data_IF_200914964934
#
_entry.id   IF_200914964934
#
_cell.length_a   1.000
_cell.length_b   1.000
_cell.length_c   1.000
_cell.angle_alpha   90.00
_cell.angle_beta   90.00
_cell.angle_gamma   90.00
#
_symmetry.space_group_name_H-M   'P 1'
#
loop_
_entity.id
_entity.type
_entity.pdbx_description
1 polymer ?
#
# COMPACT_ATOMS: atom_id res chain seq x y z
N UNK A 1 6.52 -5.71 -7.11
CA UNK A 1 7.13 -4.43 -6.08
C UNK A 1 7.14 -3.16 -6.99
N UNK A 2 7.19 -1.80 -6.52
CA UNK A 2 7.47 -0.67 -6.70
C UNK A 2 7.53 -0.06 -5.72
N UNK A 3 8.45 1.76 -6.11
CA UNK A 3 8.64 2.90 -5.28
C UNK A 3 7.49 3.44 -5.66
N UNK A 4 6.79 4.45 -4.93
CA UNK A 4 5.82 5.54 -4.96
C UNK A 4 5.96 6.78 -4.38
N UNK A 5 7.05 7.76 -4.85
CA UNK A 5 6.82 9.17 -4.64
C UNK A 5 6.22 9.99 -4.47
N UNK A 6 5.48 10.01 -5.56
CA UNK A 6 4.65 10.54 -6.27
C UNK A 6 3.22 10.12 -7.25
N UNK A 7 3.46 8.70 -7.52
CA UNK A 7 2.53 8.45 -8.46
C UNK A 7 3.25 6.99 -8.82
N UNK A 8 3.85 6.64 -8.71
CA UNK A 8 5.53 5.53 -9.52
C UNK A 8 4.75 4.37 -9.23
N UNK A 9 3.93 4.20 -8.45
CA UNK A 9 3.12 2.58 -8.27
C UNK A 9 1.79 2.78 -8.83
N UNK A 10 1.23 3.64 -8.69
CA UNK A 10 -0.11 3.90 -9.14
C UNK A 10 -0.34 4.05 -10.28
N UNK A 11 0.08 5.07 -10.85
CA UNK A 11 -0.13 5.82 -12.72
C UNK A 11 -0.17 4.18 -13.26
N UNK A 12 2.03 3.99 -13.29
CA UNK A 12 1.97 2.56 -14.03
C UNK A 12 0.75 1.43 -13.95
N UNK A 13 0.72 1.37 -12.93
CA UNK A 13 -0.29 0.25 -13.00
C UNK A 13 -1.90 0.39 -13.62
N UNK A 14 -2.31 1.77 -13.09
CA UNK A 14 -3.58 2.05 -14.24
C UNK A 14 -3.31 1.89 -15.77
N UNK A 15 -1.94 2.39 -15.93
CA UNK A 15 -1.88 2.11 -17.46
C UNK A 15 -1.95 1.10 -18.06
N UNK A 16 -1.38 0.41 -17.28
CA UNK A 16 -1.36 -1.46 -17.66
C UNK A 16 -2.05 -2.04 -17.24
N UNK A 17 -3.41 -1.56 -16.68
CA UNK A 17 -4.85 -2.36 -16.23
C UNK A 17 -4.13 -3.46 -15.58
N UNK A 18 -3.38 -3.06 -14.29
CA UNK A 18 -3.32 -3.57 -12.84
C UNK A 18 -3.65 -2.97 -11.38
N UNK A 19 -3.16 -4.14 -10.52
CA UNK A 19 -3.63 -3.49 -9.40
C UNK A 19 -2.09 -2.64 -8.75
N UNK A 20 -2.00 -1.31 -8.64
CA UNK A 20 -1.36 -1.06 -7.68
C UNK A 20 -1.74 0.13 -6.42
N UNK A 21 -0.69 -0.55 -5.65
CA UNK A 21 -1.10 -0.51 -3.94
C UNK A 21 -0.09 0.51 -3.38
N UNK A 22 -0.30 1.85 -3.04
CA UNK A 22 0.65 2.49 -2.18
C UNK A 22 0.00 2.29 -0.99
N UNK A 23 0.95 1.87 -0.04
CA UNK A 23 0.49 1.93 1.62
C UNK A 23 0.76 2.83 2.61
N UNK A 24 0.07 2.74 3.91
CA UNK A 24 0.38 3.94 4.36
C UNK A 24 1.93 3.81 4.79
N UNK A 25 2.46 5.54 4.83
CA UNK A 25 3.61 5.78 4.92
C UNK A 25 4.16 4.96 6.26
N UNK A 26 5.47 4.51 6.32
CA UNK A 26 5.89 4.00 7.19
C UNK A 26 5.42 2.37 7.69
N UNK A 27 4.13 1.77 6.86
CA UNK A 27 4.20 0.31 6.60
C UNK A 27 5.01 -0.33 6.11
N UNK A 28 5.83 -0.31 5.20
CA UNK A 28 6.36 -1.10 4.40
C UNK A 28 7.65 -0.34 4.81
N UNK A 29 9.10 -0.97 5.42
CA UNK A 29 11.01 -0.20 5.81
C UNK A 29 10.92 0.22 4.32
N UNK A 30 12.06 1.09 4.39
CA UNK A 30 12.66 1.72 2.88
C UNK A 30 14.21 1.38 2.76
N UNK A 31 14.74 0.93 4.06
CA UNK A 31 15.86 0.25 4.20
C UNK A 31 16.03 -0.21 3.24
N UNK A 32 17.54 0.04 2.45
CA UNK A 32 17.84 -0.57 1.58
C UNK A 32 17.05 -0.18 0.04
N UNK A 33 16.30 0.87 0.04
CA UNK A 33 15.89 1.61 -1.30
C UNK A 33 16.43 2.79 -1.42
N UNK A 34 16.63 3.55 -2.11
CA UNK A 34 17.45 4.42 -3.17
C UNK A 34 16.21 5.25 -2.83
N UNK A 35 16.27 6.45 -2.25
CA UNK A 35 15.55 7.48 -1.73
C UNK A 35 15.75 8.47 -2.85
N UNK A 36 14.44 9.10 -3.62
CA UNK A 36 14.11 9.89 -3.93
C UNK A 36 13.78 11.75 -2.77
N UNK A 37 12.51 10.92 -2.40
CA UNK A 37 12.11 11.98 -1.49
C UNK A 37 11.50 11.46 -0.48
N UNK A 38 12.52 11.65 0.67
CA UNK A 38 12.16 10.26 1.50
C UNK A 38 10.61 10.95 2.45
N UNK A 39 10.05 12.10 2.67
CA UNK A 39 9.08 12.09 3.39
C UNK A 39 7.66 11.64 2.18
N UNK A 40 7.87 11.36 1.21
CA UNK A 40 6.74 11.42 0.19
C UNK A 40 7.38 9.28 -0.18
N UNK A 41 8.29 8.95 -0.46
CA UNK A 41 8.92 7.51 -0.10
C UNK A 41 8.17 6.55 0.13
N UNK A 42 7.09 5.25 -0.56
CA UNK A 42 6.58 4.63 -0.12
C UNK A 42 7.10 3.25 -0.88
N UNK A 43 7.26 2.43 -0.34
CA UNK A 43 7.16 0.72 -1.51
C UNK A 43 6.23 0.60 -1.02
N UNK A 44 5.43 -0.44 -2.87
CA UNK A 44 4.42 -0.28 -2.97
C UNK A 44 4.24 -1.52 -3.27
N UNK A 45 3.21 -2.19 -3.81
CA UNK A 45 3.00 -3.51 -4.58
C UNK A 45 2.02 -3.45 -5.86
N UNK A 46 2.48 -4.44 -6.94
CA UNK A 46 1.98 -4.32 -8.47
C UNK A 46 1.70 -5.55 -8.24
N UNK A 47 0.31 -5.79 -8.36
CA UNK A 47 -0.37 -7.54 -8.47
C UNK A 47 -1.56 -7.45 -9.88
N UNK A 48 -1.65 -8.77 -9.80
CA UNK A 48 -2.97 -8.59 -11.31
C UNK A 48 -4.37 -8.59 -10.89
N UNK A 49 -4.63 -8.90 -9.30
CA UNK A 49 -5.54 -8.84 -8.42
C UNK A 49 -5.43 -7.88 -6.81
N UNK A 50 -6.46 -7.86 -6.24
CA UNK A 50 -6.60 -7.34 -5.21
C UNK A 50 -5.92 -8.32 -4.08
N UNK A 51 -6.48 -9.48 -3.99
CA UNK A 51 -6.13 -10.25 -3.05
C UNK A 51 -4.68 -10.74 -3.30
N UNK A 52 -3.77 -10.89 -4.59
CA UNK A 52 -2.42 -10.83 -4.53
C UNK A 52 -1.53 -9.72 -3.75
N UNK A 53 -2.79 -8.46 -4.16
CA UNK A 53 -1.81 -7.20 -3.63
C UNK A 53 -2.04 -7.32 -2.00
N UNK A 54 -3.17 -7.69 -1.46
CA UNK A 54 -2.67 -8.47 0.09
C UNK A 54 -1.91 -9.18 0.50
N UNK A 55 -1.77 -10.48 -0.32
CA UNK A 55 -1.10 -11.68 -0.02
C UNK A 55 0.56 -10.86 0.21
N UNK A 56 1.11 -10.11 -0.76
CA UNK A 56 2.28 -9.60 -1.03
C UNK A 56 2.82 -8.54 -0.20
N UNK A 57 1.61 -7.50 0.20
CA UNK A 57 1.54 -6.85 0.93
C UNK A 57 2.18 -6.82 2.73
N UNK A 58 1.10 -7.92 3.26
CA UNK A 58 1.12 -9.03 4.24
C UNK A 58 2.64 -9.44 4.21
N UNK A 59 3.43 -9.65 3.10
CA UNK A 59 4.82 -10.57 3.26
C UNK A 59 5.53 -9.23 3.18
N UNK A 60 5.79 -8.28 2.87
CA UNK A 60 7.16 -7.15 3.11
C UNK A 60 6.39 -6.11 4.28
N UNK A 61 5.42 -6.16 4.66
CA UNK A 61 5.39 -4.76 5.64
C UNK A 61 5.47 -5.38 7.03
N UNK A 62 5.81 -4.76 8.37
CA UNK A 62 6.39 -5.07 9.73
C UNK A 62 7.10 -3.17 10.17
N UNK A 63 6.98 -3.50 11.32
CA UNK A 63 7.92 -2.24 11.79
C UNK A 63 9.73 -3.31 11.31
N UNK A 64 10.53 -1.95 11.07
CA UNK A 64 12.09 -2.06 10.92
C UNK A 64 12.82 -0.87 11.56
N UNK A 65 13.70 -1.13 12.76
CA UNK A 65 14.23 -0.35 13.93
C UNK A 65 15.87 0.08 12.68
N UNK A 66 15.87 -0.23 11.30
CA UNK A 66 16.64 0.45 10.74
C UNK A 66 15.79 1.75 9.67
N UNK A 67 14.49 1.69 9.60
CA UNK A 67 14.58 3.05 8.86
C UNK A 67 13.23 3.78 9.99
N UNK A 68 13.92 4.83 10.06
CA UNK A 68 13.07 5.64 10.67
C UNK A 68 12.22 6.15 11.12
N UNK A 69 11.61 6.19 9.80
CA UNK A 69 9.93 6.08 9.60
C UNK A 69 9.32 5.17 9.77
N UNK A 70 9.85 3.98 9.94
CA UNK A 70 8.84 2.75 9.81
C UNK A 70 7.96 3.05 11.16
N UNK A 71 6.26 2.34 10.94
CA UNK A 71 5.18 2.67 11.88
C UNK A 71 5.60 1.48 12.35
N UNK A 72 5.17 1.67 13.75
CA UNK A 72 5.08 0.22 15.25
C UNK A 72 3.98 -0.16 14.51
N UNK A 73 2.74 0.52 13.90
CA UNK A 73 1.29 -0.17 13.55
C UNK A 73 1.79 -0.59 12.35
N UNK A 74 2.79 -1.07 11.84
CA UNK A 74 3.11 -2.15 10.73
C UNK A 74 2.41 -3.71 11.00
N UNK A 75 3.25 -4.17 12.48
CA UNK A 75 2.92 -5.15 13.08
C UNK A 75 1.46 -5.58 13.11
N UNK A 76 0.45 -4.44 13.44
CA UNK A 76 -0.81 -4.94 13.54
C UNK A 76 -1.31 -4.80 12.31
N UNK A 77 -1.03 -4.23 11.57
CA UNK A 77 -1.33 -4.68 9.66
C UNK A 77 -0.85 -6.34 9.68
N UNK A 78 0.50 -6.70 9.54
CA UNK A 78 0.30 -8.07 9.19
C UNK A 78 -0.45 -9.00 10.33
N UNK A 79 -0.79 -8.61 10.88
CA UNK A 79 -1.45 -9.84 12.49
C UNK A 79 -2.80 -9.87 12.15
N UNK A 80 -3.43 -8.76 11.75
CA UNK A 80 -4.69 -7.97 10.92
C UNK A 80 -5.08 -9.97 10.00
N UNK A 81 -6.25 -10.45 10.68
CA UNK A 81 -7.15 -11.36 9.35
C UNK A 81 -8.47 -10.63 8.81
N UNK A 82 -7.70 -10.19 7.62
CA UNK A 82 -8.59 -9.56 6.83
C UNK A 82 -9.45 -11.13 5.82
N UNK A 83 -10.61 -11.29 7.05
CA UNK A 83 -11.38 -12.18 5.89
C UNK A 83 -12.27 -11.39 5.28
N UNK A 84 -12.01 -11.27 3.78
CA UNK A 84 -12.80 -10.56 2.92
C UNK A 84 -14.18 -11.55 2.64
N UNK A 85 -15.06 -11.51 3.59
CA UNK A 85 -16.37 -12.02 2.92
C UNK A 85 -17.19 -10.92 2.01
N UNK A 86 -17.37 -11.22 1.02
CA UNK A 86 -18.12 -10.38 0.34
C UNK A 86 -19.23 -10.24 1.80
N UNK A 87 -19.87 -10.80 2.45
CA UNK A 87 -20.96 -10.19 3.04
C UNK A 87 -20.54 -9.06 4.21
N UNK A 88 -19.65 -9.03 4.08
CA UNK A 88 -19.15 -7.58 4.73
C UNK A 88 -18.92 -5.94 4.47
N UNK A 89 -19.51 -6.56 2.81
CA UNK A 89 -19.23 -5.01 1.92
C UNK A 89 -21.21 -4.83 2.25
N UNK A 90 -22.06 -5.46 2.83
CA UNK A 90 -23.30 -5.16 3.56
C UNK A 90 -23.81 -4.15 4.15
N UNK A 91 -22.89 -3.43 4.58
CA UNK A 91 -22.86 -2.18 5.13
C UNK A 91 -22.72 -0.81 4.05
N UNK A 92 -23.44 0.41 4.23
CA UNK A 92 -23.35 1.28 3.64
C UNK A 92 -22.30 2.54 3.66
N UNK A 93 -21.22 1.89 2.62
CA UNK A 93 -20.22 3.10 2.82
C UNK A 93 -20.44 4.32 2.07
N UNK A 94 -19.81 5.24 2.44
CA UNK A 94 -19.91 6.80 2.17
C UNK A 94 -18.69 6.66 1.11
N UNK A 95 -19.08 7.12 0.26
CA UNK A 95 -17.90 7.27 -0.70
C UNK A 95 -17.88 8.69 -1.60
N UNK A 96 -16.83 9.21 -0.87
CA UNK A 96 -16.82 10.78 -1.75
C UNK A 96 -16.19 10.85 -3.33
N UNK A 97 -16.60 11.62 -4.22
CA UNK A 97 -16.06 11.66 -6.07
C UNK A 97 -14.88 13.31 -5.58
N UNK A 98 -13.69 13.41 -5.55
CA UNK A 98 -12.95 14.34 -5.79
C UNK A 98 -13.10 15.03 -7.49
N UNK A 99 -13.58 16.08 -7.43
CA UNK A 99 -14.22 16.64 -8.38
C UNK A 99 -12.68 16.75 -9.39
N UNK A 100 -11.23 17.76 -8.73
CA UNK A 100 -10.51 17.76 -9.68
C UNK A 100 -9.90 16.98 -10.07
N UNK A 101 -9.88 15.37 -9.76
CA UNK A 101 -9.36 14.28 -10.20
C UNK A 101 -9.57 13.69 -11.30
N UNK A 102 -10.81 14.86 -12.04
CA UNK A 102 -11.73 14.08 -13.10
C UNK A 102 -11.20 14.71 -14.79
#
# INVERSE_FOLDING_TARGET
MGTDTGGSVRQPAACCGIVGMKPTYGMVSRYGVQSMASSLDQVGVMTKTVDDAEILLKAIAGFDPKDSQSDTKADAFVNAEFIIQNSELTKKLKIGVVKEAL
#
